data_IF_963062340652
#
_entry.id   IF_963062340652
#
_cell.length_a   1.000
_cell.length_b   1.000
_cell.length_c   1.000
_cell.angle_alpha   90.00
_cell.angle_beta   90.00
_cell.angle_gamma   90.00
#
_symmetry.space_group_name_H-M   'P 1'
#
loop_
_entity.id
_entity.type
_entity.pdbx_description
1 polymer ?
#
# COMPACT_ATOMS: atom_id res chain seq x y z
N UNK A 1 8.90 -23.91 0.22
CA UNK A 1 9.93 -22.76 1.07
C UNK A 1 9.33 -21.99 2.24
N UNK A 2 10.15 -22.47 3.52
CA UNK A 2 9.65 -22.22 4.48
C UNK A 2 9.98 -20.83 4.13
N UNK A 3 8.67 -20.15 4.41
CA UNK A 3 8.95 -18.45 4.50
C UNK A 3 9.14 -18.06 5.51
N UNK A 4 9.45 -18.79 6.84
CA UNK A 4 10.01 -18.30 8.27
C UNK A 4 11.52 -18.76 8.44
N UNK A 5 12.54 -19.40 7.65
CA UNK A 5 13.85 -19.84 7.92
C UNK A 5 14.15 -18.97 8.06
N UNK A 6 14.04 -17.46 7.55
CA UNK A 6 15.08 -16.66 7.23
C UNK A 6 15.00 -15.66 8.51
N UNK A 7 13.71 -15.80 9.07
CA UNK A 7 13.52 -14.92 10.28
C UNK A 7 14.10 -14.98 11.81
N UNK A 8 14.11 -14.06 12.27
CA UNK A 8 14.48 -14.08 13.66
C UNK A 8 13.24 -14.03 15.18
N UNK A 9 13.29 -14.55 15.86
CA UNK A 9 12.15 -15.16 16.53
C UNK A 9 11.56 -14.32 17.32
N UNK A 10 11.82 -12.99 17.11
CA UNK A 10 10.43 -11.73 17.40
C UNK A 10 10.09 -11.43 15.80
N UNK A 11 10.81 -11.45 14.93
CA UNK A 11 9.99 -11.08 13.17
C UNK A 11 9.29 -12.35 13.46
N UNK A 12 9.83 -13.55 13.72
CA UNK A 12 8.63 -15.06 13.40
C UNK A 12 7.42 -14.60 14.00
N UNK A 13 7.43 -14.38 15.36
CA UNK A 13 6.21 -14.29 16.04
C UNK A 13 5.36 -13.13 16.10
N UNK A 14 6.09 -12.09 15.42
CA UNK A 14 5.12 -10.98 14.16
C UNK A 14 4.50 -11.39 13.03
N UNK A 15 5.25 -11.99 12.52
CA UNK A 15 4.32 -12.59 10.99
C UNK A 15 3.40 -13.93 11.33
N UNK A 16 3.85 -14.86 12.51
CA UNK A 16 2.85 -15.87 12.92
C UNK A 16 1.46 -15.52 14.04
N UNK A 17 1.97 -14.00 13.86
CA UNK A 17 0.45 -13.24 15.27
C UNK A 17 -0.86 -14.00 14.51
N UNK A 18 -1.74 -14.58 15.38
CA UNK A 18 -3.34 -14.73 15.05
C UNK A 18 -3.87 -13.54 14.50
N UNK A 19 -5.15 -13.82 13.39
CA UNK A 19 -5.84 -13.00 12.39
C UNK A 19 -6.62 -11.87 13.71
N UNK A 20 -6.02 -10.56 13.30
CA UNK A 20 -6.55 -9.44 14.02
C UNK A 20 -6.05 -8.09 13.91
N UNK A 21 -6.21 -7.21 14.81
CA UNK A 21 -4.52 -6.21 14.68
C UNK A 21 -3.62 -6.27 15.91
N UNK A 22 -2.93 -6.22 14.63
CA UNK A 22 -1.67 -6.48 15.10
C UNK A 22 -0.59 -5.59 14.89
N UNK A 23 -0.11 -4.71 16.29
CA UNK A 23 0.91 -3.43 16.30
C UNK A 23 2.30 -4.12 16.60
N UNK A 24 3.19 -3.61 15.53
CA UNK A 24 4.85 -4.35 15.68
C UNK A 24 5.87 -2.69 15.46
N UNK A 25 6.36 -3.17 16.80
CA UNK A 25 6.63 -1.50 17.29
C UNK A 25 8.49 -1.62 16.95
N UNK A 26 9.44 -1.45 15.98
CA UNK A 26 10.13 -1.53 15.30
C UNK A 26 11.35 -0.67 14.95
N UNK A 27 12.23 -0.31 15.41
CA UNK A 27 13.20 0.75 15.32
C UNK A 27 13.82 0.75 13.79
N UNK A 28 14.76 1.65 13.27
CA UNK A 28 15.42 1.75 11.80
C UNK A 28 16.58 0.15 11.83
N UNK A 29 16.62 -0.46 10.35
CA UNK A 29 17.08 -1.57 10.55
C UNK A 29 16.52 -2.66 10.86
N UNK A 30 15.76 -2.72 11.58
CA UNK A 30 15.03 -3.99 12.47
C UNK A 30 14.47 -4.82 11.61
N UNK A 31 13.91 -4.70 9.92
CA UNK A 31 13.38 -5.29 9.01
C UNK A 31 12.06 -5.29 8.97
N UNK A 32 11.19 -4.13 9.14
CA UNK A 32 9.85 -3.84 9.31
C UNK A 32 9.34 -4.52 8.12
N UNK A 33 9.97 -4.21 6.92
CA UNK A 33 9.03 -4.42 5.32
C UNK A 33 9.29 -5.85 5.31
N UNK A 34 10.17 -6.37 5.32
CA UNK A 34 10.45 -7.91 5.89
C UNK A 34 9.49 -8.73 6.32
N UNK A 35 9.04 -8.26 7.80
CA UNK A 35 7.62 -8.58 8.40
C UNK A 35 6.72 -8.74 8.10
N UNK A 36 6.93 -7.33 7.12
CA UNK A 36 5.25 -7.12 6.56
C UNK A 36 4.87 -7.89 5.01
N UNK A 37 6.14 -8.52 4.48
CA UNK A 37 6.25 -8.94 3.33
C UNK A 37 6.10 -10.86 3.57
N UNK A 38 7.06 -10.76 4.65
CA UNK A 38 6.95 -12.38 5.42
C UNK A 38 4.94 -12.79 5.82
N UNK A 39 4.68 -11.70 6.34
CA UNK A 39 3.36 -11.92 7.08
C UNK A 39 2.30 -12.08 5.94
N UNK A 40 2.47 -10.86 4.67
CA UNK A 40 1.49 -11.40 3.70
C UNK A 40 1.56 -12.86 2.92
N UNK A 41 2.67 -13.16 3.28
CA UNK A 41 2.81 -14.47 2.36
C UNK A 41 2.78 -15.10 3.18
N UNK A 42 2.66 -15.37 4.62
CA UNK A 42 1.99 -16.64 5.79
C UNK A 42 0.86 -16.64 5.52
N UNK A 43 -0.04 -15.42 5.09
CA UNK A 43 -1.43 -15.55 5.29
C UNK A 43 -1.97 -16.05 4.39
N UNK A 44 -1.30 -16.00 2.86
CA UNK A 44 -1.75 -16.29 1.97
C UNK A 44 -1.13 -17.55 1.73
N UNK A 45 -0.11 -18.45 2.38
CA UNK A 45 0.47 -19.60 2.16
C UNK A 45 -0.27 -20.52 3.17
N UNK A 46 -0.07 -20.37 4.68
CA UNK A 46 -0.47 -21.05 5.67
C UNK A 46 -2.05 -21.06 5.76
N UNK A 47 -2.45 -19.71 6.27
CA UNK A 47 -3.73 -19.48 6.08
C UNK A 47 -4.89 -19.26 5.44
N UNK A 48 -4.71 -19.53 3.78
CA UNK A 48 -5.02 -19.92 2.66
C UNK A 48 -6.32 -18.63 2.42
N UNK A 49 -5.63 -17.03 2.98
CA UNK A 49 -6.36 -16.03 2.52
C UNK A 49 -5.81 -15.79 1.13
N UNK A 50 -7.19 -14.88 0.81
CA UNK A 50 -7.49 -14.98 -0.98
C UNK A 50 -6.34 -13.64 -1.21
N UNK A 51 -5.85 -13.35 -2.01
CA UNK A 51 -4.49 -11.75 -2.79
C UNK A 51 -5.91 -11.32 -2.83
N UNK A 52 -7.01 -11.06 -3.06
CA UNK A 52 -7.69 -10.22 -3.39
C UNK A 52 -8.19 -9.73 -1.99
N UNK A 53 -8.21 -10.45 -1.41
CA UNK A 53 -9.27 -9.92 0.40
C UNK A 53 -8.05 -9.12 1.31
N UNK A 54 -6.61 -9.01 0.22
CA UNK A 54 -5.49 -8.53 1.45
C UNK A 54 -5.12 -7.32 0.33
N UNK A 55 -4.38 -6.21 1.47
CA UNK A 55 -3.79 -4.69 0.74
C UNK A 55 -2.98 -4.69 1.57
N UNK A 56 -1.73 -4.46 1.49
CA UNK A 56 -0.45 -3.90 1.93
C UNK A 56 -0.18 -2.35 1.28
N UNK A 57 0.01 -1.23 2.09
CA UNK A 57 0.01 -0.18 1.58
C UNK A 57 1.17 0.76 2.55
N UNK A 58 1.77 1.48 1.61
CA UNK A 58 3.46 1.82 2.04
C UNK A 58 3.78 3.75 1.53
N UNK A 59 4.43 4.33 2.02
CA UNK A 59 4.61 5.70 1.85
C UNK A 59 4.94 6.16 0.41
N UNK A 60 6.04 4.97 -0.72
CA UNK A 60 6.42 5.53 -1.42
C UNK A 60 6.36 4.39 -3.16
N UNK A 61 6.05 4.66 -3.87
CA UNK A 61 5.69 3.70 -5.02
C UNK A 61 6.91 2.73 -4.90
N UNK A 62 8.32 3.23 -5.07
CA UNK A 62 9.29 2.05 -5.13
C UNK A 62 9.49 1.29 -3.84
N UNK A 63 8.77 1.49 -2.58
CA UNK A 63 9.11 0.48 -1.52
C UNK A 63 7.55 -0.60 -2.00
N UNK A 64 6.62 0.41 -2.61
CA UNK A 64 5.06 -0.69 -2.91
C UNK A 64 5.74 -1.70 -3.70
N UNK A 65 6.49 -1.48 -5.09
CA UNK A 65 6.54 -2.33 -5.82
C UNK A 65 8.27 -3.32 -5.84
N UNK A 66 8.71 -2.65 -4.88
CA UNK A 66 9.59 -3.81 -3.74
C UNK A 66 9.37 -4.73 -3.01
N UNK A 67 7.98 -4.41 -2.58
CA UNK A 67 7.37 -5.66 -1.54
C UNK A 67 6.84 -5.92 -2.37
N UNK A 68 6.14 -6.03 -3.50
CA UNK A 68 5.36 -7.02 -4.25
C UNK A 68 6.12 -7.62 -4.90
N UNK A 69 7.48 -7.18 -5.26
CA UNK A 69 8.70 -8.58 -5.76
C UNK A 69 9.31 -8.83 -4.71
N UNK A 70 9.11 -8.79 -3.64
CA UNK A 70 9.72 -9.74 -2.67
C UNK A 70 8.05 -10.76 -2.18
N UNK A 71 6.87 -10.50 -1.95
CA UNK A 71 5.69 -11.15 -2.01
C UNK A 71 6.11 -12.24 -2.38
N UNK A 72 6.01 -11.52 -4.04
CA UNK A 72 6.06 -13.31 -5.11
C UNK A 72 7.19 -14.07 -5.19
N UNK A 73 8.77 -13.38 -4.73
CA UNK A 73 9.15 -14.50 -4.22
C UNK A 73 9.81 -15.75 -3.67
N UNK A 74 8.75 -14.60 -2.37
CA UNK A 74 8.19 -15.91 -0.95
C UNK A 74 8.09 -16.67 -1.45
N UNK A 75 6.43 -16.42 -2.58
CA UNK A 75 5.50 -17.54 -2.81
C UNK A 75 5.90 -18.25 -4.36
N UNK A 76 7.03 -17.99 -4.47
CA UNK A 76 7.40 -18.55 -5.88
C UNK A 76 6.54 -18.27 -7.20
N UNK A 77 5.45 -17.31 -6.90
CA UNK A 77 4.69 -16.87 -7.99
C UNK A 77 4.17 -15.41 -8.01
N UNK A 78 3.69 -15.45 -9.00
CA UNK A 78 3.04 -13.79 -9.09
C UNK A 78 1.73 -14.12 -8.41
N UNK A 79 1.27 -12.85 -7.71
CA UNK A 79 0.94 -12.67 -6.77
C UNK A 79 -0.59 -11.74 -7.74
N UNK A 80 -1.37 -12.34 -8.56
CA UNK A 80 -2.47 -11.32 -8.64
C UNK A 80 -3.82 -11.21 -8.24
N UNK A 81 -4.30 -9.88 -7.62
CA UNK A 81 -5.39 -9.34 -7.13
C UNK A 81 -5.01 -9.03 -5.89
N UNK A 82 -3.63 -9.10 -5.30
CA UNK A 82 -3.10 -8.40 -4.24
C UNK A 82 -3.13 -7.12 -4.62
N UNK A 83 -3.55 -6.03 -3.98
CA UNK A 83 -3.74 -4.48 -3.55
C UNK A 83 -2.44 -4.27 -2.89
N UNK A 84 -0.90 -4.05 -3.59
CA UNK A 84 0.25 -3.36 -3.37
C UNK A 84 0.52 -1.60 -3.65
N UNK A 85 0.51 -0.99 -2.86
CA UNK A 85 0.41 0.41 -3.25
C UNK A 85 0.74 1.71 -2.36
N UNK A 86 0.86 2.80 -2.52
CA UNK A 86 0.61 3.85 -1.55
C UNK A 86 -0.21 4.00 -1.31
N UNK A 87 -0.53 4.78 -0.09
CA UNK A 87 -2.13 4.72 0.78
C UNK A 87 -2.84 5.75 -0.62
N UNK A 88 -2.55 6.95 -1.06
CA UNK A 88 -2.84 7.61 -2.14
C UNK A 88 -3.05 6.90 -3.41
N UNK A 89 -2.34 6.38 -3.98
CA UNK A 89 -2.87 5.21 -4.93
C UNK A 89 -3.92 4.06 -4.81
N UNK A 90 -3.66 3.44 -3.73
CA UNK A 90 -4.54 2.74 -2.98
C UNK A 90 -6.21 3.68 -2.92
N UNK A 91 -6.14 4.54 -2.50
CA UNK A 91 -7.42 5.55 -2.00
C UNK A 91 -7.94 6.27 -3.42
N UNK A 92 -7.16 6.86 -3.97
CA UNK A 92 -7.47 6.72 -5.83
C UNK A 92 -8.10 5.50 -6.10
N UNK A 93 -7.63 4.30 -6.18
CA UNK A 93 -8.37 3.22 -7.02
C UNK A 93 -9.37 2.93 -5.68
N UNK A 94 -9.78 3.16 -4.61
CA UNK A 94 -11.16 3.15 -4.06
C UNK A 94 -12.25 4.08 -4.69
N UNK A 95 -11.60 5.41 -4.35
CA UNK A 95 -12.28 6.58 -5.03
C UNK A 95 -13.04 6.26 -6.71
N UNK A 96 -12.55 5.63 -7.26
CA UNK A 96 -12.73 5.38 -9.05
C UNK A 96 -13.89 4.51 -8.63
N UNK A 97 -13.28 3.53 -7.94
CA UNK A 97 -14.62 2.14 -7.93
C UNK A 97 -15.77 2.59 -7.30
N UNK A 98 -16.05 3.68 -5.93
CA UNK A 98 -16.80 4.12 -5.79
C UNK A 98 -17.49 5.25 -5.83
N UNK A 99 -17.15 5.57 -6.93
CA UNK A 99 -17.37 6.73 -7.32
C UNK A 99 -18.77 7.34 -7.89
N UNK A 100 -19.79 6.42 -7.91
CA UNK A 100 -21.42 6.39 -8.12
C UNK A 100 -22.02 6.58 -6.72
N UNK A 101 -21.26 6.77 -6.04
CA UNK A 101 -21.48 6.80 -4.39
C UNK A 101 -21.20 7.70 -3.56
N UNK A 102 -20.65 8.96 -4.21
CA UNK A 102 -19.94 10.28 -3.73
C UNK A 102 -19.48 11.44 -4.85
N UNK A 103 -19.49 12.27 -4.45
CA UNK A 103 -19.90 13.85 -5.69
C UNK A 103 -18.69 13.46 -6.49
N UNK A 104 -17.80 12.88 -6.74
CA UNK A 104 -16.45 12.83 -7.74
C UNK A 104 -16.80 11.65 -9.28
N UNK A 105 -16.19 12.64 -10.18
CA UNK A 105 -16.74 12.11 -11.27
C UNK A 105 -15.89 10.47 -11.34
N UNK A 106 -15.66 9.49 -11.82
CA UNK A 106 -14.97 8.43 -11.86
C UNK A 106 -13.43 8.78 -12.74
N UNK A 107 -13.34 9.45 -13.72
CA UNK A 107 -12.25 10.53 -14.80
C UNK A 107 -11.40 11.56 -13.53
N UNK A 108 -11.75 11.56 -12.52
CA UNK A 108 -10.98 12.78 -11.85
C UNK A 108 -9.53 12.56 -12.12
N UNK A 109 -8.69 13.59 -12.38
CA UNK A 109 -7.51 14.20 -12.43
C UNK A 109 -6.79 14.45 -11.08
N UNK A 110 -5.77 13.75 -10.58
CA UNK A 110 -5.02 13.98 -9.32
C UNK A 110 -3.69 15.22 -9.84
N UNK A 111 -4.54 16.42 -8.90
CA UNK A 111 -3.28 17.54 -9.24
C UNK A 111 -1.89 17.61 -8.49
N UNK A 112 -1.19 17.95 -9.35
CA UNK A 112 0.30 17.74 -8.30
C UNK A 112 0.60 18.90 -7.86
N UNK A 113 1.43 19.58 -7.29
CA UNK A 113 1.59 20.70 -7.01
C UNK A 113 2.06 21.75 -8.05
N UNK A 114 2.43 21.80 -9.20
CA UNK A 114 2.21 22.87 -10.41
C UNK A 114 0.90 23.23 -10.80
N UNK A 115 0.03 21.54 -10.73
CA UNK A 115 -1.53 22.09 -11.00
C UNK A 115 -1.93 22.60 -10.12
N UNK A 116 -1.69 23.05 -8.91
CA UNK A 116 -2.46 23.19 -7.98
C UNK A 116 -2.41 24.75 -7.84
N UNK A 117 -0.57 25.04 -8.20
CA UNK A 117 -0.47 26.50 -8.37
C UNK A 117 -1.04 27.10 -9.62
N UNK A 118 -0.93 26.60 -10.65
CA UNK A 118 -1.61 27.09 -11.93
C UNK A 118 -3.12 27.32 -11.22
N UNK A 119 -3.96 26.36 -10.85
CA UNK A 119 -5.00 26.70 -10.46
C UNK A 119 -5.15 27.78 -9.39
N UNK A 120 -4.58 27.79 -8.46
CA UNK A 120 -4.74 29.07 -7.25
C UNK A 120 -4.13 30.75 -8.34
N UNK A 121 -3.28 30.71 -9.47
CA UNK A 121 -3.30 31.76 -9.92
C UNK A 121 -4.16 32.02 -10.94
N UNK A 122 -4.94 31.23 -11.12
CA UNK A 122 -6.09 31.57 -11.95
C UNK A 122 -7.37 31.88 -11.16
N UNK A 123 -7.14 31.30 -10.00
CA UNK A 123 -8.41 32.12 -9.31
C UNK A 123 -8.31 33.42 -8.58
N UNK A 124 -6.52 33.89 -8.40
CA UNK A 124 -5.99 35.05 -8.19
C UNK A 124 -6.55 35.65 -9.65
N UNK A 125 -6.14 36.01 -9.94
CA UNK A 125 -6.66 36.88 -11.25
C UNK A 125 -8.13 36.74 -11.66
N UNK A 126 -8.93 36.12 -12.11
CA UNK A 126 -10.44 35.94 -11.38
C UNK A 126 -11.01 36.80 -10.94
N UNK A 127 -10.16 36.87 -9.71
CA UNK A 127 -10.73 37.69 -8.59
C UNK A 127 -9.90 38.81 -8.34
N UNK A 128 -9.39 39.50 -9.51
CA UNK A 128 -8.46 40.54 -9.28
C UNK A 128 -7.76 40.95 -8.17
N UNK A 129 -6.80 39.91 -8.07
CA UNK A 129 -6.35 39.90 -7.18
C UNK A 129 -4.89 40.27 -7.57
N UNK A 130 -3.91 41.42 -7.72
CA UNK A 130 -2.57 40.90 -7.92
C UNK A 130 -1.84 40.55 -7.32
N UNK A 131 -0.69 39.71 -7.98
CA UNK A 131 0.44 38.71 -7.06
C UNK A 131 0.92 39.51 -6.03
#
# INVERSE_FOLDING_TARGET
MDILQSLNGRQKKAVTASPGPVLVLAGPGSGKTRVLTHRAAYLMSELQVQPFHMMAVTFTNKAAEEMKKRIDALLGRHTRGLTVGTFHSTCAGILRIEAAHIPVNQNYVIFDADDQLRVVKQVLKDLNYNE
#
